data_IF_372594979882
#
_entry.id   IF_372594979882
#
_cell.length_a   1.000
_cell.length_b   1.000
_cell.length_c   1.000
_cell.angle_alpha   90.00
_cell.angle_beta   90.00
_cell.angle_gamma   90.00
#
_symmetry.space_group_name_H-M   'P 1'
#
loop_
_entity.id
_entity.type
_entity.pdbx_description
1 polymer ?
#
# COMPACT_ATOMS: atom_id res chain seq x y z
N UNK A 1 -22.81 -16.29 -7.62
CA UNK A 1 -21.56 -14.56 -7.98
C UNK A 1 -20.44 -15.71 -8.44
N UNK A 2 -19.68 -15.98 -9.56
CA UNK A 2 -18.76 -16.45 -9.90
C UNK A 2 -17.15 -16.42 -8.83
N UNK A 3 -17.08 -17.40 -7.89
CA UNK A 3 -16.07 -17.54 -7.10
C UNK A 3 -14.96 -18.20 -8.71
N UNK A 4 -15.24 -18.66 -9.81
CA UNK A 4 -14.62 -19.21 -10.59
C UNK A 4 -13.35 -18.70 -11.40
N UNK A 5 -13.89 -17.04 -11.36
CA UNK A 5 -13.03 -16.18 -12.11
C UNK A 5 -11.79 -15.54 -10.86
N UNK A 6 -12.39 -15.54 -9.60
CA UNK A 6 -11.13 -15.50 -8.65
C UNK A 6 -10.22 -16.35 -8.42
N UNK A 7 -10.72 -17.87 -8.74
CA UNK A 7 -9.67 -19.00 -8.89
C UNK A 7 -8.81 -18.61 -9.76
N UNK A 8 -9.47 -17.91 -10.86
CA UNK A 8 -8.23 -18.31 -12.19
C UNK A 8 -7.35 -17.17 -12.32
N UNK A 9 -7.79 -16.25 -11.76
CA UNK A 9 -6.88 -15.00 -11.57
C UNK A 9 -5.70 -15.41 -10.81
N UNK A 10 -6.25 -15.87 -9.66
CA UNK A 10 -5.02 -16.78 -8.61
C UNK A 10 -4.39 -17.76 -8.72
N UNK A 11 -4.56 -18.49 -9.93
CA UNK A 11 -3.61 -19.48 -10.77
C UNK A 11 -3.02 -19.17 -11.70
N UNK A 12 -2.76 -18.04 -12.26
CA UNK A 12 -1.74 -17.63 -13.20
C UNK A 12 -0.82 -16.60 -12.56
N UNK A 13 -0.99 -16.32 -11.13
CA UNK A 13 0.66 -16.28 -10.37
C UNK A 13 0.67 -17.22 -9.23
N UNK A 14 2.04 -17.53 -9.52
CA UNK A 14 2.51 -18.79 -8.78
C UNK A 14 2.68 -18.10 -7.08
N UNK A 15 1.93 -17.47 -6.87
CA UNK A 15 2.07 -16.63 -6.21
C UNK A 15 1.80 -16.31 -4.52
N UNK A 16 1.03 -17.44 -4.43
CA UNK A 16 0.70 -17.88 -2.94
C UNK A 16 1.87 -17.61 -1.73
N UNK A 17 2.83 -17.55 -2.18
CA UNK A 17 3.42 -17.15 -0.83
C UNK A 17 4.25 -15.95 -1.05
N UNK A 18 4.83 -15.42 -2.13
CA UNK A 18 4.86 -13.86 -2.80
C UNK A 18 3.73 -12.95 -2.05
N UNK A 19 2.29 -13.42 -2.00
CA UNK A 19 1.16 -12.38 -1.90
C UNK A 19 0.49 -12.73 -0.79
N UNK A 20 0.09 -14.11 -0.04
CA UNK A 20 -0.15 -14.62 0.94
C UNK A 20 0.31 -14.20 2.32
N UNK A 21 2.11 -13.90 2.32
CA UNK A 21 2.30 -13.56 3.44
C UNK A 21 2.60 -12.02 3.52
N UNK A 22 3.09 -11.43 2.42
CA UNK A 22 2.41 -9.52 2.66
C UNK A 22 0.75 -9.17 2.79
N UNK A 23 -0.21 -10.25 2.51
CA UNK A 23 -2.01 -10.28 2.61
C UNK A 23 -1.64 -10.29 3.96
N UNK A 24 -1.44 -11.36 4.60
CA UNK A 24 -1.70 -11.41 5.71
C UNK A 24 -1.22 -10.08 7.11
N UNK A 25 0.04 -10.10 6.63
CA UNK A 25 0.85 -8.29 7.14
C UNK A 25 0.04 -7.31 6.88
N UNK A 26 -0.77 -6.94 6.08
CA UNK A 26 -1.31 -6.16 5.51
C UNK A 26 -2.45 -6.26 6.56
N UNK A 27 -2.97 -7.40 6.83
CA UNK A 27 -4.37 -7.43 7.06
C UNK A 27 -4.27 -7.24 8.90
N UNK A 28 -3.03 -7.53 9.36
CA UNK A 28 -2.95 -6.94 10.76
C UNK A 28 -2.80 -5.50 10.74
N UNK A 29 -2.35 -4.98 10.04
CA UNK A 29 -2.48 -3.43 9.49
C UNK A 29 -4.03 -2.77 9.47
N UNK A 30 -4.64 -3.46 8.86
CA UNK A 30 -5.98 -3.07 8.89
C UNK A 30 -6.61 -3.35 10.00
N UNK A 31 -6.31 -4.59 10.86
CA UNK A 31 -6.81 -4.22 12.42
C UNK A 31 -6.44 -3.30 13.02
N UNK A 32 -4.99 -2.70 13.57
CA UNK A 32 -4.12 -1.66 13.67
C UNK A 32 -5.64 0.05 13.38
N UNK A 33 -5.60 -0.06 12.29
CA UNK A 33 -6.31 1.09 11.58
C UNK A 33 -8.07 0.52 12.22
N UNK A 34 -8.61 -0.15 12.07
CA UNK A 34 -9.76 0.11 13.30
C UNK A 34 -9.48 0.06 14.22
N UNK A 35 -8.39 -0.08 15.03
CA UNK A 35 -8.26 0.06 16.25
C UNK A 35 -7.99 1.58 16.66
N UNK A 36 -7.87 2.16 15.82
CA UNK A 36 -7.27 3.92 15.38
C UNK A 36 -5.83 4.19 16.12
N UNK A 37 -5.46 2.83 15.56
CA UNK A 37 -3.67 2.51 16.09
C UNK A 37 -2.40 3.10 14.98
N UNK A 38 -2.73 3.92 14.34
CA UNK A 38 -2.25 4.53 13.21
C UNK A 38 -0.79 4.52 13.07
N UNK A 39 0.25 4.57 13.98
CA UNK A 39 1.41 4.43 14.17
C UNK A 39 1.66 2.69 13.80
N UNK A 40 1.14 1.77 14.51
CA UNK A 40 1.53 0.63 14.43
C UNK A 40 0.98 0.18 13.01
N UNK A 41 -0.26 0.41 12.95
CA UNK A 41 -0.42 0.32 11.53
C UNK A 41 0.32 0.73 9.94
N UNK A 42 0.87 2.01 10.33
CA UNK A 42 1.98 2.06 9.24
C UNK A 42 2.59 1.03 9.47
N UNK A 43 3.47 0.64 10.38
CA UNK A 43 4.68 -0.31 10.22
C UNK A 43 4.13 -1.41 9.69
N UNK A 44 2.57 -1.91 9.65
CA UNK A 44 2.66 -3.07 9.29
C UNK A 44 2.73 -3.11 8.00
N UNK A 45 1.94 -1.93 7.49
CA UNK A 45 1.92 -1.98 5.90
C UNK A 45 3.21 -1.71 5.08
N UNK A 46 4.10 -1.11 5.90
CA UNK A 46 5.46 -0.64 5.51
C UNK A 46 6.37 -2.76 5.71
N UNK A 47 5.98 -2.97 6.47
CA UNK A 47 6.96 -4.34 6.58
C UNK A 47 5.86 -5.55 5.52
N UNK A 48 4.92 -5.08 4.87
CA UNK A 48 3.82 -6.14 4.20
C UNK A 48 4.33 -5.87 2.90
N UNK A 49 4.68 -4.20 2.61
CA UNK A 49 5.59 -3.70 1.48
C UNK A 49 6.84 -4.74 1.16
N UNK A 50 7.41 -4.50 1.98
CA UNK A 50 9.06 -5.02 1.98
C UNK A 50 9.19 -6.21 1.78
N UNK A 51 7.93 -7.42 3.00
CA UNK A 51 8.30 -8.89 2.77
C UNK A 51 8.95 -9.14 0.79
N UNK A 52 7.80 -8.93 0.19
CA UNK A 52 7.92 -9.77 -0.94
C UNK A 52 7.76 -8.41 -2.04
N UNK A 53 8.78 -7.96 -2.78
CA UNK A 53 8.78 -7.54 -3.65
C UNK A 53 7.89 -7.63 -5.18
N UNK A 54 6.57 -7.47 -5.48
CA UNK A 54 5.81 -7.38 -6.55
C UNK A 54 4.92 -6.58 -6.87
N UNK A 55 4.33 -6.89 -7.90
CA UNK A 55 3.61 -5.84 -9.08
C UNK A 55 2.24 -5.59 -8.45
N UNK A 56 1.58 -6.40 -7.34
CA UNK A 56 0.15 -6.15 -6.84
C UNK A 56 0.26 -6.14 -5.31
N UNK A 57 1.05 -6.57 -4.31
CA UNK A 57 0.82 -6.36 -2.70
C UNK A 57 1.99 -4.74 -2.40
N UNK A 58 3.10 -4.95 -2.97
CA UNK A 58 3.74 -3.99 -2.84
C UNK A 58 3.32 -2.31 -2.97
N UNK A 59 2.90 -2.03 -4.16
CA UNK A 59 2.40 -0.84 -4.89
C UNK A 59 0.80 -0.74 -3.32
N UNK A 60 0.27 -1.84 -3.82
CA UNK A 60 -0.99 -1.35 -2.42
C UNK A 60 -0.63 -1.21 -1.35
N UNK A 61 0.37 -2.11 -0.56
CA UNK A 61 0.62 -1.88 1.04
C UNK A 61 1.43 -0.58 0.88
N UNK A 62 2.35 0.43 -0.19
CA UNK A 62 2.98 1.44 -0.01
C UNK A 62 1.98 2.38 -0.15
N UNK A 63 0.65 2.25 -0.78
CA UNK A 63 -0.58 3.40 -1.17
C UNK A 63 -0.85 3.74 0.30
N UNK A 64 -1.46 2.53 1.53
CA UNK A 64 -2.13 2.22 1.80
C UNK A 64 -1.08 2.78 3.49
N UNK A 65 0.37 2.78 3.34
CA UNK A 65 1.50 3.36 4.42
C UNK A 65 1.30 4.71 3.97
N UNK A 66 0.99 4.98 2.69
CA UNK A 66 0.94 6.67 2.24
C UNK A 66 0.35 6.89 3.01
N UNK A 67 -1.30 6.39 2.72
CA UNK A 67 -2.36 7.48 3.35
C UNK A 67 -2.57 7.07 4.86
N UNK A 68 -1.89 6.58 5.96
CA UNK A 68 -2.00 6.57 6.93
C UNK A 68 -0.96 7.29 7.62
N UNK A 69 0.11 7.76 6.54
CA UNK A 69 0.91 8.53 6.70
C UNK A 69 1.05 10.13 6.47
N UNK A 70 -0.09 10.02 5.78
CA UNK A 70 -0.27 11.50 5.82
C UNK A 70 -1.57 11.96 7.22
N UNK A 71 -2.55 11.13 7.23
CA UNK A 71 -3.23 10.83 8.54
C UNK A 71 -2.23 11.07 9.68
N UNK A 72 -1.72 10.74 9.99
CA UNK A 72 0.00 11.17 10.92
C UNK A 72 0.54 11.92 10.87
N UNK A 73 0.44 13.22 9.50
CA UNK A 73 0.99 14.28 9.70
C UNK A 73 2.89 13.72 8.97
N UNK A 74 2.95 12.91 8.93
CA UNK A 74 4.12 12.58 8.17
C UNK A 74 4.52 12.36 6.51
N UNK A 75 3.84 14.01 6.38
CA UNK A 75 3.54 14.05 4.74
C UNK A 75 5.36 13.50 3.74
N UNK A 76 6.27 13.70 4.42
CA UNK A 76 7.43 13.22 3.42
C UNK A 76 7.65 11.75 3.48
N UNK A 77 7.09 10.94 4.00
CA UNK A 77 6.93 9.30 3.85
C UNK A 77 6.11 9.14 3.42
N UNK A 78 4.67 9.73 3.10
CA UNK A 78 3.60 9.69 1.99
C UNK A 78 4.31 9.76 0.67
N UNK A 79 4.57 10.83 0.65
CA UNK A 79 5.70 11.45 -0.89
C UNK A 79 6.33 10.41 -0.88
N UNK A 80 7.67 9.80 -0.20
CA UNK A 80 8.48 9.17 -0.97
C UNK A 80 7.43 7.81 -1.20
N UNK A 81 6.70 7.02 -0.64
CA UNK A 81 5.50 5.95 -0.95
C UNK A 81 5.17 6.40 -2.13
N UNK A 82 4.44 7.65 -2.63
CA UNK A 82 3.74 8.09 -3.82
C UNK A 82 4.99 7.82 -4.98
N UNK A 83 5.80 8.33 -4.87
CA UNK A 83 6.53 8.69 -5.57
C UNK A 83 7.39 7.22 -6.07
N UNK A 84 7.56 6.37 -5.38
CA UNK A 84 8.08 5.36 -5.35
C UNK A 84 7.14 4.11 -6.35
N UNK A 85 5.80 4.55 -6.04
CA UNK A 85 4.27 3.79 -6.40
C UNK A 85 4.59 4.16 -7.75
N UNK A 86 4.27 5.45 -8.21
CA UNK A 86 4.40 6.36 -9.55
C UNK A 86 5.66 5.63 -10.71
N UNK A 87 6.62 5.57 -9.91
CA UNK A 87 7.51 5.26 -10.48
C UNK A 87 7.72 3.90 -10.99
N UNK A 88 8.12 2.90 -9.63
CA UNK A 88 8.35 1.41 -10.24
C UNK A 88 6.74 0.77 -10.43
N UNK A 89 5.73 0.92 -10.10
CA UNK A 89 3.99 0.72 -10.52
C UNK A 89 3.23 1.18 -11.43
N UNK A 90 3.69 1.65 -12.07
CA UNK A 90 2.62 2.48 -13.25
C UNK A 90 1.25 1.99 -13.36
N UNK A 91 1.13 0.45 -13.48
CA UNK A 91 0.32 0.01 -13.90
C UNK A 91 -0.50 -0.20 -12.41
N UNK A 92 -0.08 -0.29 -11.22
CA UNK A 92 -0.87 -0.57 -10.39
C UNK A 92 -2.22 -0.19 -10.48
N UNK A 93 -2.92 -0.88 -9.71
CA UNK A 93 -4.59 -0.46 -9.71
C UNK A 93 -5.00 1.02 -8.87
N UNK A 94 -4.30 1.19 -7.87
CA UNK A 94 -3.74 2.77 -7.31
C UNK A 94 -3.48 3.73 -7.61
N UNK A 95 -2.83 3.95 -9.12
CA UNK A 95 -2.40 4.89 -9.84
C UNK A 95 -3.22 5.99 -9.54
N UNK A 96 -4.00 6.19 -10.13
CA UNK A 96 -5.17 6.85 -10.43
C UNK A 96 -5.31 7.76 -8.79
N UNK A 97 -5.68 7.82 -7.77
CA UNK A 97 -5.58 7.72 -6.38
C UNK A 97 -4.14 8.32 -5.99
N UNK A 98 -2.99 7.78 -6.01
CA UNK A 98 -1.27 7.93 -5.55
C UNK A 98 -1.26 9.10 -6.05
N UNK A 99 -1.69 9.68 -7.87
CA UNK A 99 -1.34 10.82 -8.13
C UNK A 99 -2.66 12.05 -7.20
N UNK A 100 -3.00 11.63 -7.10
CA UNK A 100 -4.01 12.63 -6.09
C UNK A 100 -3.40 13.02 -4.85
N UNK A 101 -2.97 11.70 -4.00
CA UNK A 101 -2.21 11.93 -2.91
C UNK A 101 -1.01 13.09 -3.01
N UNK A 102 -0.08 12.05 -3.91
CA UNK A 102 1.15 12.50 -4.36
C UNK A 102 0.78 14.45 -3.97
N UNK A 103 0.24 14.90 -4.74
CA UNK A 103 -0.46 16.49 -5.05
C UNK A 103 -0.84 17.00 -3.52
N UNK A 104 -1.69 15.83 -2.99
CA UNK A 104 -1.48 16.98 -1.36
C UNK A 104 -0.18 16.45 -0.89
N UNK A 105 0.42 15.54 -0.74
CA UNK A 105 1.43 15.22 -0.06
C UNK A 105 2.91 16.55 -0.24
N UNK A 106 3.29 16.68 -1.62
CA UNK A 106 3.67 17.75 -2.09
C UNK A 106 3.23 18.99 -1.68
N UNK A 107 2.27 19.56 -0.95
CA UNK A 107 1.83 20.71 -0.86
C UNK A 107 1.94 20.59 0.85
N UNK A 108 2.04 19.40 1.26
CA UNK A 108 1.56 19.29 2.81
C UNK A 108 3.41 19.45 3.61
N UNK A 109 4.54 19.10 2.29
CA UNK A 109 5.53 19.11 2.68
C UNK A 109 6.24 20.07 2.59
N UNK A 110 5.82 21.12 1.19
CA UNK A 110 6.47 22.25 1.25
C UNK A 110 6.20 23.53 2.30
N UNK A 111 5.53 23.38 3.10
CA UNK A 111 4.91 24.16 4.22
C UNK A 111 5.47 24.48 5.24
N UNK A 112 6.58 23.58 5.49
CA UNK A 112 7.60 23.54 6.76
C UNK A 112 8.77 23.45 5.83
#
# INVERSE_FOLDING_TARGET
KDYKNAVTYLSAFSSDDEILAPLAKGNIGDAFVQLNQLDDALEYYEQAAEMRENNYTTPMYLYKAGTIALDLGKADKALAYFETIKEKYPSASEIAMVEVLLGKAKVLTNKY
#
